data_IF_883692305144
#
_entry.id   IF_883692305144
#
_cell.length_a   1.000
_cell.length_b   1.000
_cell.length_c   1.000
_cell.angle_alpha   90.00
_cell.angle_beta   90.00
_cell.angle_gamma   90.00
#
_symmetry.space_group_name_H-M   'P 1'
#
loop_
_entity.id
_entity.type
_entity.pdbx_description
1 polymer ?
#
# COMPACT_ATOMS: atom_id res chain seq x y z
N UNK A 1 5.68 33.64 8.98
CA UNK A 1 6.78 33.06 7.72
C UNK A 1 6.94 32.05 7.09
N UNK A 2 5.66 31.40 5.83
CA UNK A 2 5.09 30.25 5.33
C UNK A 2 6.12 30.50 4.38
N UNK A 3 7.18 28.95 4.23
CA UNK A 3 8.19 28.72 3.18
C UNK A 3 6.99 27.75 2.44
N UNK A 4 6.88 28.24 1.22
CA UNK A 4 6.59 27.00 0.29
C UNK A 4 7.53 26.21 -0.29
N UNK A 5 7.51 24.99 0.08
CA UNK A 5 8.40 24.36 -1.04
C UNK A 5 7.62 23.59 -2.40
N UNK A 6 8.51 23.67 -3.35
CA UNK A 6 8.05 23.24 -4.43
C UNK A 6 7.97 21.58 -4.91
N UNK A 7 7.16 21.24 -5.73
CA UNK A 7 6.46 19.73 -6.04
C UNK A 7 7.54 19.26 -7.08
N UNK A 8 8.61 18.38 -6.43
CA UNK A 8 9.73 17.91 -7.71
C UNK A 8 9.52 16.65 -7.31
N UNK A 9 8.72 15.96 -8.30
CA UNK A 9 8.45 14.63 -8.60
C UNK A 9 9.76 13.76 -9.26
N UNK A 10 10.04 12.87 -8.51
CA UNK A 10 10.80 11.87 -9.16
C UNK A 10 10.35 10.16 -9.48
N UNK A 11 10.63 9.61 -10.12
CA UNK A 11 10.29 8.76 -10.73
C UNK A 11 11.38 7.04 -10.17
N UNK A 12 10.49 5.71 -9.70
CA UNK A 12 11.18 4.79 -9.31
C UNK A 12 10.80 3.95 -10.47
N UNK A 13 12.19 3.41 -11.44
CA UNK A 13 11.91 2.51 -12.18
C UNK A 13 11.87 0.61 -10.99
N UNK A 14 10.63 0.37 -11.31
CA UNK A 14 10.68 -1.31 -10.70
C UNK A 14 10.59 -2.26 -12.28
N UNK A 15 11.47 -3.44 -11.73
CA UNK A 15 11.67 -4.78 -12.90
C UNK A 15 11.00 -4.74 -14.27
N UNK A 16 9.63 -3.97 -14.08
CA UNK A 16 8.82 -4.62 -15.05
C UNK A 16 8.32 -3.33 -16.00
N UNK A 17 9.54 -2.18 -15.76
CA UNK A 17 9.34 -1.23 -16.91
C UNK A 17 8.18 -0.45 -16.17
N UNK A 18 7.74 -0.39 -15.18
CA UNK A 18 6.30 0.55 -14.64
C UNK A 18 6.78 1.56 -13.91
N UNK A 19 7.00 3.17 -14.11
CA UNK A 19 7.20 3.69 -13.32
C UNK A 19 6.16 4.48 -12.51
N UNK A 20 6.24 4.28 -11.35
CA UNK A 20 5.07 4.54 -10.23
C UNK A 20 5.89 5.99 -9.74
N UNK A 21 4.87 6.86 -9.74
CA UNK A 21 5.39 8.63 -9.03
C UNK A 21 5.56 8.50 -7.89
N UNK A 22 6.46 8.69 -7.64
CA UNK A 22 6.71 9.22 -6.43
C UNK A 22 6.32 10.45 -5.37
N UNK A 23 5.32 10.59 -4.97
CA UNK A 23 4.38 11.97 -4.36
C UNK A 23 5.68 12.65 -3.08
N UNK A 24 5.83 13.59 -3.32
CA UNK A 24 6.52 14.53 -2.06
C UNK A 24 5.21 14.76 -1.24
N UNK A 25 5.45 14.89 0.01
CA UNK A 25 4.59 15.14 1.17
C UNK A 25 4.59 16.59 1.46
N UNK A 26 3.53 17.44 1.52
CA UNK A 26 3.81 18.69 2.34
C UNK A 26 4.50 18.18 3.82
N UNK A 27 4.82 19.17 4.94
CA UNK A 27 5.02 18.80 6.15
C UNK A 27 5.02 20.30 6.86
N UNK A 28 4.69 20.35 7.93
CA UNK A 28 4.34 21.60 8.77
C UNK A 28 5.24 21.58 10.19
N UNK A 29 5.54 22.41 10.71
CA UNK A 29 5.70 21.96 12.18
C UNK A 29 4.70 21.62 12.85
N UNK A 30 4.68 20.39 13.55
CA UNK A 30 3.78 20.01 14.49
C UNK A 30 3.27 21.43 15.26
N UNK A 31 1.97 21.35 15.69
CA UNK A 31 0.94 22.08 16.34
C UNK A 31 0.44 21.18 17.83
N UNK A 32 0.11 21.91 18.44
CA UNK A 32 -0.52 20.73 19.73
C UNK A 32 -2.22 20.35 19.00
N UNK A 33 -1.75 19.07 19.27
CA UNK A 33 -2.76 18.48 18.81
C UNK A 33 -3.84 18.36 19.00
N UNK A 34 -5.44 18.74 17.94
CA UNK A 34 -6.32 19.21 18.46
C UNK A 34 -7.46 18.48 19.15
N UNK A 35 -8.25 18.96 20.08
CA UNK A 35 -9.19 18.11 20.63
C UNK A 35 -9.99 17.01 20.01
N UNK A 36 -10.33 17.02 19.18
CA UNK A 36 -10.56 15.84 18.56
C UNK A 36 -10.04 14.62 17.91
N UNK A 37 -8.59 14.98 17.91
CA UNK A 37 -7.89 14.33 17.21
C UNK A 37 -7.32 12.75 18.44
N UNK A 38 -6.99 11.83 17.72
CA UNK A 38 -6.06 11.30 18.85
C UNK A 38 -5.26 10.53 18.51
N UNK A 39 -4.22 9.98 19.22
CA UNK A 39 -2.88 9.27 18.48
C UNK A 39 -3.36 7.73 18.74
N UNK A 40 -3.34 7.23 17.22
CA UNK A 40 -3.75 5.59 16.46
C UNK A 40 -3.08 5.32 16.99
N UNK A 41 -1.76 5.20 16.75
CA UNK A 41 -0.78 4.24 16.91
C UNK A 41 1.19 5.04 17.57
N UNK A 42 1.43 4.28 17.63
CA UNK A 42 2.90 4.96 17.92
C UNK A 42 3.66 4.21 17.72
N UNK A 43 4.89 4.25 17.35
CA UNK A 43 6.23 2.96 17.04
C UNK A 43 7.52 3.85 16.76
N UNK A 44 8.35 3.69 17.96
CA UNK A 44 9.98 4.19 18.05
C UNK A 44 10.70 3.16 16.58
N UNK A 45 11.63 4.17 16.20
CA UNK A 45 12.44 3.66 15.51
C UNK A 45 13.25 4.76 14.23
N UNK A 46 14.41 4.40 13.46
CA UNK A 46 15.07 5.54 13.10
C UNK A 46 14.75 5.35 11.15
N UNK A 47 13.76 6.88 10.92
CA UNK A 47 13.48 6.89 9.79
C UNK A 47 14.18 8.06 9.26
N UNK A 48 14.72 8.88 10.21
CA UNK A 48 16.05 10.22 9.84
C UNK A 48 16.85 9.60 9.33
N UNK A 49 17.69 8.15 9.34
CA UNK A 49 18.76 7.94 9.19
C UNK A 49 20.04 8.38 9.91
N UNK A 50 19.99 9.36 10.67
CA UNK A 50 20.53 10.55 11.25
C UNK A 50 21.18 9.37 12.53
N UNK A 51 20.80 8.39 13.11
CA UNK A 51 21.37 7.29 14.14
C UNK A 51 20.28 8.10 15.60
N UNK A 52 19.83 8.71 15.72
CA UNK A 52 18.53 9.13 16.70
C UNK A 52 17.12 8.33 16.15
N UNK A 53 17.01 8.05 17.36
CA UNK A 53 15.18 7.72 17.67
C UNK A 53 14.51 8.12 17.23
N UNK A 54 13.40 7.98 15.86
CA UNK A 54 12.04 8.69 16.22
C UNK A 54 10.72 8.44 16.94
N UNK A 55 10.10 8.96 16.94
CA UNK A 55 8.78 8.46 17.39
C UNK A 55 8.28 8.45 16.32
N UNK A 56 7.14 7.82 15.49
CA UNK A 56 6.23 7.66 14.79
C UNK A 56 4.98 7.43 15.23
N UNK A 57 4.27 8.31 14.99
CA UNK A 57 2.56 8.89 15.25
C UNK A 57 1.58 8.85 14.18
N UNK A 58 0.62 8.09 14.48
CA UNK A 58 -0.24 8.09 13.08
C UNK A 58 -1.97 8.36 14.47
N UNK A 59 -1.82 9.91 13.85
CA UNK A 59 -3.04 10.46 14.52
C UNK A 59 -4.45 10.83 13.61
N UNK A 60 -5.17 10.88 14.07
CA UNK A 60 -6.85 10.70 13.10
C UNK A 60 -7.77 11.30 14.47
N UNK A 61 -8.81 11.24 13.32
CA UNK A 61 -10.25 12.27 14.03
C UNK A 61 -10.82 11.28 14.71
N UNK A 62 -11.79 11.02 15.34
CA UNK A 62 -12.38 10.18 15.54
C UNK A 62 -13.63 10.17 15.11
N UNK A 63 -14.54 9.11 14.49
CA UNK A 63 -16.21 9.05 13.81
C UNK A 63 -16.76 8.69 15.04
N UNK A 64 -17.98 8.75 14.75
CA UNK A 64 -18.96 7.98 15.63
C UNK A 64 -19.01 6.11 15.10
N UNK A 65 -18.08 6.01 14.04
CA UNK A 65 -17.84 4.73 13.46
C UNK A 65 -16.95 3.87 14.05
N UNK A 66 -16.77 2.91 14.84
CA UNK A 66 -16.24 2.02 15.57
C UNK A 66 -14.68 1.77 14.33
N UNK A 67 -13.88 2.00 15.51
CA UNK A 67 -12.51 2.04 14.02
C UNK A 67 -11.95 2.55 12.50
N UNK A 68 -13.24 3.62 12.89
CA UNK A 68 -12.83 4.43 11.45
C UNK A 68 -12.51 6.02 11.90
N UNK A 69 -11.67 6.16 11.24
CA UNK A 69 -10.64 7.37 11.69
C UNK A 69 -10.93 7.80 9.99
N UNK A 70 -10.70 9.89 10.28
CA UNK A 70 -10.45 10.31 9.00
C UNK A 70 -9.88 11.69 9.29
N UNK A 71 -9.28 12.46 8.08
CA UNK A 71 -8.13 13.19 8.19
C UNK A 71 -7.27 13.01 9.04
N UNK A 72 -6.78 11.84 8.78
CA UNK A 72 -5.26 11.14 9.10
C UNK A 72 -4.18 11.72 8.77
N UNK A 73 -2.95 12.13 10.00
CA UNK A 73 -1.84 12.57 9.85
C UNK A 73 -0.83 11.86 10.05
N UNK A 74 0.79 11.87 9.60
CA UNK A 74 1.90 10.94 10.44
C UNK A 74 2.59 12.20 11.09
N UNK A 75 2.95 11.97 12.22
CA UNK A 75 4.13 12.79 12.81
C UNK A 75 4.98 12.04 13.43
N UNK A 76 6.31 12.46 12.59
CA UNK A 76 7.61 11.93 13.30
C UNK A 76 8.41 13.24 14.45
N UNK A 77 8.54 12.71 15.14
CA UNK A 77 8.91 13.22 16.72
C UNK A 77 10.66 13.14 16.75
N UNK A 78 11.78 13.85 16.85
CA UNK A 78 12.62 13.81 17.82
C UNK A 78 12.82 14.62 18.75
N UNK A 79 14.26 14.96 19.22
CA UNK A 79 14.02 15.14 20.15
C UNK A 79 14.45 16.73 20.29
N UNK A 80 14.23 17.46 18.98
CA UNK A 80 14.35 19.08 18.96
C UNK A 80 13.34 19.49 17.68
N UNK A 81 12.54 17.88 17.17
CA UNK A 81 12.03 18.38 15.80
C UNK A 81 11.16 17.35 16.19
N UNK A 82 9.14 17.82 15.94
CA UNK A 82 8.15 17.07 15.27
C UNK A 82 7.89 18.04 14.40
N UNK A 83 7.25 17.25 13.19
CA UNK A 83 7.02 17.28 11.60
C UNK A 83 5.67 16.31 11.71
N UNK A 84 4.85 17.46 11.27
CA UNK A 84 3.06 16.57 10.49
C UNK A 84 3.30 16.62 9.49
N UNK A 85 2.88 15.16 8.53
CA UNK A 85 2.62 15.18 7.10
C UNK A 85 1.07 15.10 7.13
N UNK A 86 0.57 15.65 6.29
CA UNK A 86 -0.94 15.40 5.72
C UNK A 86 -0.93 14.48 4.63
N UNK A 87 -1.88 13.50 5.30
CA UNK A 87 -2.09 11.79 4.41
C UNK A 87 -3.01 12.84 3.43
N UNK A 88 -2.90 13.16 2.06
CA UNK A 88 -4.10 13.05 1.37
C UNK A 88 -5.11 12.65 0.89
N UNK A 89 -4.57 11.25 -0.18
CA UNK A 89 -5.32 10.01 -0.46
C UNK A 89 -5.94 8.67 -0.12
N UNK A 90 -5.05 8.54 1.49
CA UNK A 90 -5.30 7.51 2.20
C UNK A 90 -5.93 8.37 3.89
N UNK A 91 -6.52 8.97 4.14
CA UNK A 91 -6.84 9.74 5.13
C UNK A 91 -8.17 9.67 5.89
N UNK A 92 -8.49 8.61 5.31
CA UNK A 92 -9.41 7.64 6.31
C UNK A 92 -9.53 6.51 5.96
N UNK A 93 -10.44 5.25 7.19
CA UNK A 93 -10.39 4.17 6.82
C UNK A 93 -10.61 3.11 8.12
N UNK A 94 -10.14 2.39 7.63
CA UNK A 94 -10.40 1.56 9.51
C UNK A 94 -9.14 0.59 9.66
N UNK A 95 -9.31 0.64 10.64
CA UNK A 95 -7.99 0.01 11.51
C UNK A 95 -6.87 0.44 11.55
N UNK A 96 -6.56 1.56 11.19
CA UNK A 96 -5.23 2.18 10.42
C UNK A 96 -3.97 1.52 11.60
N UNK A 97 -3.10 1.34 10.68
CA UNK A 97 -1.81 1.12 11.59
C UNK A 97 -0.65 1.25 11.17
N UNK A 98 0.48 1.47 11.77
CA UNK A 98 2.06 1.51 11.22
C UNK A 98 3.13 0.68 11.64
N UNK A 99 3.39 0.17 10.68
CA UNK A 99 4.99 -0.40 11.08
C UNK A 99 6.32 0.31 10.37
N UNK A 100 7.26 -0.49 10.80
CA UNK A 100 8.84 0.38 10.56
C UNK A 100 8.94 -0.90 9.54
N UNK A 101 9.78 -0.84 8.00
CA UNK A 101 10.71 -2.04 7.32
C UNK A 101 11.27 -1.73 6.60
N UNK A 102 12.23 -2.12 6.16
CA UNK A 102 13.53 -2.00 5.09
C UNK A 102 12.80 -2.16 3.64
N UNK A 103 11.85 -0.93 2.84
CA UNK A 103 11.85 -1.43 1.81
C UNK A 103 12.33 -0.71 1.07
N UNK A 104 13.66 0.50 1.06
CA UNK A 104 14.02 1.24 0.00
C UNK A 104 15.85 0.29 -0.02
N UNK A 105 15.64 -0.76 1.41
CA UNK A 105 17.27 -1.24 1.23
C UNK A 105 17.95 -0.17 1.95
N UNK A 106 17.80 1.06 2.36
CA UNK A 106 18.67 2.08 3.18
C UNK A 106 18.75 1.40 4.94
N UNK A 107 19.67 2.16 4.91
CA UNK A 107 20.01 1.79 6.83
C UNK A 107 18.90 2.50 7.38
N UNK A 108 17.85 3.35 7.29
CA UNK A 108 16.74 3.47 7.88
C UNK A 108 16.02 3.31 7.27
N UNK A 109 14.55 3.17 8.12
CA UNK A 109 13.29 2.45 7.94
C UNK A 109 12.08 3.40 7.34
N UNK A 110 11.48 2.77 6.61
CA UNK A 110 10.26 3.08 5.89
C UNK A 110 9.30 2.97 6.32
N UNK A 111 8.44 4.25 6.32
CA UNK A 111 6.47 3.68 7.26
C UNK A 111 5.80 3.22 6.34
N UNK A 112 5.77 1.74 6.69
CA UNK A 112 4.34 1.06 6.12
C UNK A 112 3.23 1.77 6.69
N UNK A 113 2.34 1.82 6.28
CA UNK A 113 1.19 2.48 6.21
C UNK A 113 0.04 1.82 6.05
N UNK A 114 -0.74 0.76 7.17
CA UNK A 114 -2.00 -0.37 6.85
C UNK A 114 -2.84 0.43 6.89
N UNK A 115 -4.25 0.97 5.75
CA UNK A 115 -5.65 0.66 6.27
C UNK A 115 -6.95 -0.11 5.93
N UNK A 116 -7.15 -0.51 5.71
CA UNK A 116 -8.17 -1.44 5.92
C UNK A 116 -9.78 -0.40 4.79
N UNK A 117 -9.89 -0.04 3.18
CA UNK A 117 -10.96 0.39 2.77
C UNK A 117 -12.05 0.13 3.56
N UNK A 118 -12.90 -0.97 3.78
CA UNK A 118 -13.76 -1.79 4.26
C UNK A 118 -13.83 -2.37 5.24
N UNK A 119 -14.99 -1.79 6.22
CA UNK A 119 -14.76 -2.74 7.50
C UNK A 119 -14.65 -4.44 7.53
N UNK A 120 -14.22 -5.10 8.32
CA UNK A 120 -13.89 -6.46 7.98
C UNK A 120 -15.13 -7.10 8.10
N UNK A 121 -15.80 -7.67 7.01
CA UNK A 121 -16.78 -8.72 6.62
C UNK A 121 -15.64 -10.41 6.83
N UNK A 122 -16.74 -10.94 8.23
CA UNK A 122 -16.56 -12.78 8.66
C UNK A 122 -14.94 -12.83 8.29
N UNK A 123 -14.34 -13.22 9.16
CA UNK A 123 -12.75 -14.44 8.50
C UNK A 123 -13.15 -15.34 7.43
N UNK A 124 -14.23 -15.73 7.82
CA UNK A 124 -14.35 -16.88 6.71
C UNK A 124 -14.22 -16.62 5.13
N UNK A 125 -14.43 -15.68 4.55
CA UNK A 125 -14.54 -14.97 3.44
C UNK A 125 -13.28 -13.94 2.89
N UNK A 126 -11.65 -14.55 2.96
CA UNK A 126 -10.69 -13.53 2.71
C UNK A 126 -10.30 -13.62 1.50
N UNK A 127 -10.46 -14.22 0.62
CA UNK A 127 -10.33 -14.06 -0.97
C UNK A 127 -10.75 -12.99 -1.45
N UNK A 128 -11.23 -11.75 -1.27
CA UNK A 128 -11.49 -10.50 -1.67
C UNK A 128 -11.04 -9.22 -1.01
N UNK A 129 -10.23 -9.84 0.59
CA UNK A 129 -10.00 -8.09 1.24
C UNK A 129 -8.84 -7.20 0.01
N UNK A 130 -9.32 -6.21 -0.27
CA UNK A 130 -8.56 -5.29 -1.17
C UNK A 130 -7.63 -4.69 0.35
N UNK A 131 -6.40 -4.48 0.38
CA UNK A 131 -5.46 -4.02 0.68
C UNK A 131 -5.00 -2.48 1.04
N UNK A 132 -5.61 -1.62 1.67
CA UNK A 132 -5.13 -0.11 1.96
C UNK A 132 -3.62 -0.50 2.61
N UNK A 133 -2.38 -0.54 1.27
CA UNK A 133 -1.23 -0.22 2.03
C UNK A 133 -0.27 0.64 1.28
N UNK A 134 0.29 1.85 1.80
CA UNK A 134 0.90 2.55 1.44
C UNK A 134 2.60 3.01 2.05
N UNK A 135 3.57 2.97 1.19
CA UNK A 135 4.96 2.93 1.92
C UNK A 135 5.64 4.60 1.50
N UNK A 136 5.94 4.78 3.10
CA UNK A 136 6.79 6.24 2.95
C UNK A 136 8.08 6.41 3.56
N UNK A 137 8.78 6.73 2.85
CA UNK A 137 10.50 6.78 2.43
C UNK A 137 10.56 8.30 3.06
N UNK A 138 11.39 8.66 4.12
CA UNK A 138 12.03 9.89 4.56
C UNK A 138 13.49 9.58 3.90
N UNK A 139 13.60 10.51 3.00
CA UNK A 139 14.46 10.68 2.03
C UNK A 139 14.91 12.22 2.26
N UNK A 140 15.95 13.03 2.12
CA UNK A 140 16.47 14.16 1.76
C UNK A 140 15.52 15.18 2.61
N UNK A 141 15.23 14.86 3.64
CA UNK A 141 14.36 15.91 4.52
C UNK A 141 13.05 16.22 4.12
N UNK A 142 12.30 15.21 3.42
CA UNK A 142 10.90 15.23 2.91
C UNK A 142 10.26 13.83 3.15
N UNK A 143 9.21 13.88 3.41
CA UNK A 143 8.77 12.65 3.52
C UNK A 143 7.55 11.94 2.07
N UNK A 144 8.44 10.84 1.44
CA UNK A 144 7.79 10.24 0.11
C UNK A 144 6.96 9.57 0.16
N UNK A 145 5.66 9.38 -0.70
CA UNK A 145 5.55 7.77 -0.60
C UNK A 145 5.98 7.63 -2.07
N UNK A 146 6.63 6.11 -1.92
CA UNK A 146 7.28 5.23 -2.69
C UNK A 146 6.43 3.94 -2.91
N UNK A 147 5.40 3.82 -2.51
CA UNK A 147 4.35 2.64 -2.74
C UNK A 147 3.04 3.10 -2.72
N UNK A 148 1.72 2.70 -3.35
CA UNK A 148 0.52 3.28 -2.88
C UNK A 148 -0.03 1.56 -3.60
N UNK A 149 -0.83 1.07 -2.85
CA UNK A 149 -1.45 -0.40 -3.06
C UNK A 149 -2.76 -0.02 -4.14
N UNK A 150 -2.97 1.12 -4.33
CA UNK A 150 -4.42 1.68 -5.04
C UNK A 150 -3.88 1.58 -6.83
N UNK A 151 -2.73 2.37 -6.55
CA UNK A 151 -1.77 2.84 -8.19
C UNK A 151 -1.79 1.49 -8.56
N UNK A 152 -0.94 0.66 -7.17
CA UNK A 152 -0.33 -0.70 -7.93
C UNK A 152 -1.70 -1.29 -8.54
N UNK A 153 -2.23 -1.33 -7.76
CA UNK A 153 -3.78 -2.69 -8.18
C UNK A 153 -4.08 -1.66 -9.12
N UNK A 154 -4.36 -0.74 -9.74
CA UNK A 154 -5.19 -0.35 -11.05
C UNK A 154 -3.86 -0.10 -12.29
N UNK A 155 -2.58 0.05 -11.74
CA UNK A 155 -1.74 -0.31 -12.89
C UNK A 155 -1.28 -1.97 -13.10
N UNK A 156 -1.37 -2.44 -12.52
CA UNK A 156 -1.51 -4.17 -12.59
C UNK A 156 -2.76 -4.87 -12.55
N UNK A 157 -3.76 -4.49 -12.82
CA UNK A 157 -4.67 -5.34 -13.18
C UNK A 157 -4.68 -5.93 -14.59
N UNK A 158 -5.43 -6.89 -15.24
CA UNK A 158 -5.40 -7.72 -16.22
C UNK A 158 -6.29 -9.04 -16.22
N UNK A 159 -6.72 -9.44 -17.28
CA UNK A 159 -7.65 -10.29 -18.08
C UNK A 159 -6.75 -11.87 -17.91
N UNK A 160 -7.49 -12.72 -17.29
CA UNK A 160 -7.01 -14.15 -17.36
C UNK A 160 -7.81 -15.05 -18.66
N UNK A 161 -7.34 -15.96 -19.18
CA UNK A 161 -7.96 -16.80 -20.27
C UNK A 161 -7.48 -18.06 -20.17
N UNK A 162 -8.55 -18.85 -19.95
CA UNK A 162 -8.68 -20.43 -20.12
C UNK A 162 -8.25 -20.83 -20.83
N UNK A 163 -7.29 -21.95 -21.46
CA UNK A 163 -6.89 -22.42 -22.75
C UNK A 163 -6.49 -23.99 -22.28
N UNK A 164 -6.67 -24.60 -23.29
CA UNK A 164 -6.30 -26.19 -23.37
C UNK A 164 -5.06 -26.61 -22.81
N UNK A 165 -4.87 -27.73 -22.19
CA UNK A 165 -3.95 -28.37 -21.94
C UNK A 165 -2.99 -27.92 -20.62
N UNK A 166 -4.22 -27.52 -19.81
CA UNK A 166 -4.37 -26.83 -18.33
C UNK A 166 -3.36 -25.68 -18.41
N UNK A 167 -3.28 -24.86 -19.71
CA UNK A 167 -2.94 -23.64 -19.47
C UNK A 167 -3.68 -22.25 -19.82
N UNK A 168 -3.22 -21.14 -18.86
CA UNK A 168 -3.65 -20.25 -18.52
C UNK A 168 -2.98 -19.12 -19.02
N UNK A 169 -3.83 -17.77 -19.93
CA UNK A 169 -2.78 -16.50 -20.74
C UNK A 169 -3.59 -15.72 -19.29
N UNK A 170 -2.33 -14.96 -19.63
CA UNK A 170 -2.66 -13.32 -18.61
C UNK A 170 -2.10 -12.63 -19.33
N UNK A 171 -3.02 -11.43 -19.17
CA UNK A 171 -2.96 -10.33 -20.04
C UNK A 171 -2.85 -8.94 -19.53
N UNK A 172 -1.95 -8.34 -19.31
CA UNK A 172 -1.90 -7.38 -18.38
C UNK A 172 -2.16 -6.32 -18.94
N UNK A 173 -2.68 -5.19 -17.85
CA UNK A 173 -3.37 -3.95 -18.90
C UNK A 173 -1.89 -3.10 -18.94
N UNK A 174 -0.39 -3.67 -18.44
CA UNK A 174 0.37 -2.75 -18.76
C UNK A 174 1.43 -3.25 -19.68
N UNK A 175 0.42 -4.07 -20.91
CA UNK A 175 0.76 -5.03 -22.27
C UNK A 175 1.88 -6.09 -22.25
N UNK A 176 2.07 -6.12 -20.92
CA UNK A 176 2.67 -7.43 -20.84
C UNK A 176 1.85 -8.93 -20.83
N UNK A 177 2.28 -10.05 -21.48
CA UNK A 177 1.12 -11.15 -21.39
C UNK A 177 2.03 -12.48 -21.09
N UNK A 178 1.23 -13.61 -20.40
CA UNK A 178 2.11 -14.89 -19.68
C UNK A 178 1.43 -15.79 -20.24
N UNK A 179 1.61 -16.99 -19.80
CA UNK A 179 1.07 -18.45 -20.21
C UNK A 179 1.88 -18.93 -18.94
N UNK A 180 0.53 -19.54 -18.40
CA UNK A 180 0.70 -20.16 -16.85
C UNK A 180 0.63 -21.67 -17.25
N UNK A 181 1.16 -22.08 -16.69
CA UNK A 181 0.78 -23.79 -16.38
C UNK A 181 0.28 -24.14 -15.12
N UNK A 182 -1.06 -24.47 -14.76
CA UNK A 182 -1.42 -24.31 -13.91
C UNK A 182 -1.79 -26.24 -13.68
N UNK A 183 -1.19 -27.11 -14.40
CA UNK A 183 -1.49 -28.59 -14.54
C UNK A 183 -1.35 -28.90 -12.44
N UNK A 184 -0.88 -28.42 -12.55
CA UNK A 184 -0.24 -28.83 -10.52
C UNK A 184 -1.28 -28.34 -9.94
N UNK A 185 -2.37 -27.24 -10.05
CA UNK A 185 -2.88 -26.35 -9.02
C UNK A 185 -4.14 -27.27 -8.65
N UNK A 186 -4.50 -27.15 -7.75
CA UNK A 186 -6.10 -27.66 -6.74
C UNK A 186 -7.04 -27.26 -7.50
N UNK A 187 -8.42 -27.91 -7.73
CA UNK A 187 -9.77 -27.97 -8.02
C UNK A 187 -9.76 -27.61 -9.64
N UNK A 188 -8.83 -27.87 -10.48
CA UNK A 188 -8.69 -28.19 -12.42
C UNK A 188 -10.21 -28.51 -12.59
N UNK A 189 -10.52 -29.85 -11.45
CA UNK A 189 -11.68 -30.76 -12.34
C UNK A 189 -12.79 -30.02 -12.74
N UNK A 190 -13.08 -28.95 -11.99
CA UNK A 190 -14.41 -27.53 -12.39
C UNK A 190 -14.22 -26.63 -13.51
N UNK A 191 -13.04 -26.44 -14.12
CA UNK A 191 -12.55 -26.08 -15.16
C UNK A 191 -12.19 -26.50 -16.43
N UNK A 192 -11.29 -28.17 -16.26
CA UNK A 192 -11.03 -28.91 -17.38
C UNK A 192 -11.40 -30.06 -16.94
N UNK A 193 -11.54 -30.98 -18.34
CA UNK A 193 -11.51 -32.68 -18.36
C UNK A 193 -10.49 -33.12 -17.61
N UNK A 194 -10.15 -34.30 -17.52
CA UNK A 194 -8.84 -34.61 -17.32
C UNK A 194 -8.12 -35.02 -18.34
N UNK A 195 -8.43 -35.04 -19.54
CA UNK A 195 -7.49 -34.75 -20.64
C UNK A 195 -7.11 -33.38 -20.89
N UNK A 196 -7.27 -32.58 -19.92
CA UNK A 196 -6.82 -31.29 -20.02
C UNK A 196 -7.57 -30.20 -21.03
N UNK A 197 -8.30 -30.83 -21.75
CA UNK A 197 -9.33 -30.07 -22.32
C UNK A 197 -10.22 -29.13 -21.65
N UNK A 198 -10.42 -27.56 -21.74
CA UNK A 198 -11.65 -26.44 -21.17
C UNK A 198 -12.78 -27.92 -21.41
N UNK A 199 -13.60 -27.39 -20.30
CA UNK A 199 -14.53 -27.77 -20.39
C UNK A 199 -15.89 -26.90 -21.00
N UNK A 200 -15.25 -25.41 -20.92
CA UNK A 200 -16.13 -24.63 -21.45
C UNK A 200 -15.27 -22.86 -21.55
N UNK A 201 -15.43 -22.17 -22.04
CA UNK A 201 -14.80 -20.56 -22.28
C UNK A 201 -15.09 -20.24 -20.91
N UNK A 202 -13.41 -19.95 -20.23
CA UNK A 202 -13.93 -19.35 -19.11
C UNK A 202 -12.72 -18.12 -19.16
N UNK A 203 -12.94 -16.92 -18.43
CA UNK A 203 -12.20 -15.95 -18.09
C UNK A 203 -12.50 -15.86 -17.05
N UNK A 204 -10.86 -14.68 -16.14
CA UNK A 204 -11.38 -14.50 -15.11
C UNK A 204 -10.36 -12.86 -14.93
N UNK A 205 -10.17 -12.41 -13.99
CA UNK A 205 -9.60 -11.48 -13.66
C UNK A 205 -8.03 -11.79 -12.10
N UNK A 206 -7.02 -10.72 -13.08
CA UNK A 206 -5.62 -10.72 -11.83
C UNK A 206 -7.04 -10.01 -10.58
N UNK A 207 -6.70 -10.77 -9.81
CA UNK A 207 -6.95 -10.21 -8.12
C UNK A 207 -6.06 -8.83 -7.72
N UNK A 208 -6.88 -8.36 -6.91
CA UNK A 208 -6.16 -6.98 -6.20
C UNK A 208 -5.09 -7.44 -4.84
N UNK A 209 -3.91 -6.97 -4.73
CA UNK A 209 -2.55 -7.18 -3.91
C UNK A 209 -2.95 -7.88 -2.75
N UNK A 210 -3.15 -9.23 -2.69
CA UNK A 210 -3.31 -10.16 -1.29
C UNK A 210 -2.62 -9.92 -0.09
N UNK A 211 -0.70 -9.88 -0.38
CA UNK A 211 -0.18 -9.66 0.61
C UNK A 211 1.35 -8.72 0.49
N UNK A 212 1.97 -8.06 1.15
CA UNK A 212 3.06 -7.74 1.00
C UNK A 212 4.16 -8.60 1.96
N UNK A 213 5.16 -8.66 1.46
CA UNK A 213 6.58 -9.69 2.20
C UNK A 213 7.53 -8.93 2.21
N UNK A 214 8.36 -9.06 2.98
CA UNK A 214 10.09 -8.20 3.66
C UNK A 214 11.05 -9.07 3.57
#
# INVERSE_FOLDING_TARGET
MVIHGELGGGFIETYLGITIPAIYLQYEMASPIEKDFKIICEVPGNVFGTGGENIIKLIGKLTDIKEYYESMYILIENLDKSIQFQLYECSFGFKPSIELINFSGELYEDILLKIDPEPERDEQCSSNKILGVYIYSFNSGSLKKIFDSQTFNYSFDGVVLYENNYKVQVVMKTGNSFILDVKDSQNLNQIYQGSGRIIGTRFGQVMALGKIEF
#
